data_IF_625722665877
#
_entry.id   IF_625722665877
#
_cell.length_a   1.000
_cell.length_b   1.000
_cell.length_c   1.000
_cell.angle_alpha   90.00
_cell.angle_beta   90.00
_cell.angle_gamma   90.00
#
_symmetry.space_group_name_H-M   'P 1'
#
loop_
_entity.id
_entity.type
_entity.pdbx_description
1 polymer ?
#
# COMPACT_ATOMS: atom_id res chain seq x y z
N UNK A 1 -1.93 3.03 -5.84
CA UNK A 1 -1.42 2.38 -4.91
C UNK A 1 -1.76 3.17 -3.59
N UNK A 2 -1.95 3.15 -2.50
CA UNK A 2 -2.22 3.49 -1.12
C UNK A 2 -0.43 3.62 -0.87
N UNK A 3 0.32 4.33 -0.76
CA UNK A 3 1.79 4.55 0.13
C UNK A 3 1.44 4.38 1.74
N UNK A 4 1.50 3.82 2.05
CA UNK A 4 1.39 4.30 3.79
C UNK A 4 2.65 4.11 4.16
N UNK A 5 3.13 5.62 4.04
CA UNK A 5 4.15 6.20 4.99
C UNK A 5 4.44 6.14 6.48
N UNK A 6 4.45 5.45 7.34
CA UNK A 6 4.93 5.53 8.87
C UNK A 6 5.87 6.35 9.09
N UNK A 7 5.45 7.76 9.03
CA UNK A 7 6.62 8.75 8.92
C UNK A 7 6.66 8.21 10.47
N UNK A 8 7.78 7.73 11.24
CA UNK A 8 7.73 7.60 12.39
C UNK A 8 8.71 8.71 13.00
N UNK A 9 8.54 9.41 13.59
CA UNK A 9 9.27 10.70 13.86
C UNK A 9 10.23 10.74 15.07
N UNK A 10 11.00 9.19 14.64
CA UNK A 10 12.46 9.08 15.32
C UNK A 10 13.56 8.27 13.92
N UNK A 11 13.55 9.58 13.43
CA UNK A 11 14.74 9.45 12.33
C UNK A 11 16.04 9.71 13.28
N UNK A 12 16.23 8.48 13.54
CA UNK A 12 17.72 9.31 14.08
C UNK A 12 18.20 9.68 13.37
N UNK A 13 19.55 10.51 13.44
CA UNK A 13 20.14 11.54 12.45
C UNK A 13 21.29 10.50 11.91
N UNK A 14 21.55 9.30 11.35
CA UNK A 14 22.70 8.35 11.61
C UNK A 14 21.57 7.63 10.27
N UNK A 15 20.43 8.39 9.81
CA UNK A 15 19.90 7.49 9.08
C UNK A 15 19.77 8.26 7.61
N UNK A 16 20.71 9.87 7.64
CA UNK A 16 20.55 10.79 6.83
C UNK A 16 22.43 10.77 6.41
N UNK A 17 22.97 10.17 7.05
CA UNK A 17 24.69 9.91 6.86
C UNK A 17 25.14 9.67 5.90
N UNK A 18 24.17 8.57 4.94
CA UNK A 18 24.63 8.15 3.67
C UNK A 18 23.83 9.27 2.49
N UNK A 19 23.28 10.39 2.97
CA UNK A 19 22.98 11.60 2.13
C UNK A 19 24.13 12.28 2.47
N UNK A 20 24.85 12.38 3.34
CA UNK A 20 25.83 13.22 3.76
C UNK A 20 26.94 12.56 2.56
N UNK A 21 27.33 13.36 1.71
CA UNK A 21 28.25 13.27 0.41
C UNK A 21 29.32 13.35 0.75
N UNK A 22 30.13 11.87 0.92
CA UNK A 22 31.49 11.08 1.20
C UNK A 22 32.25 12.42 0.94
N UNK A 23 33.37 12.81 1.35
CA UNK A 23 34.37 13.68 0.49
C UNK A 23 35.35 12.91 -0.23
N UNK A 24 35.63 13.60 -1.92
CA UNK A 24 35.95 12.77 -3.18
C UNK A 24 37.42 12.37 -3.23
N UNK A 25 37.88 12.08 -1.91
CA UNK A 25 39.27 11.43 -1.43
C UNK A 25 39.03 10.32 -1.28
N UNK A 26 38.41 9.65 -0.82
CA UNK A 26 37.78 8.10 -0.25
C UNK A 26 38.35 7.08 -0.80
N UNK A 27 39.98 6.48 -0.63
CA UNK A 27 39.83 5.04 -1.76
C UNK A 27 38.70 4.17 -1.33
N UNK A 28 38.01 4.27 -0.42
CA UNK A 28 37.07 2.76 -0.47
C UNK A 28 35.64 3.19 -1.22
N UNK A 29 35.90 4.38 -2.26
CA UNK A 29 34.60 4.68 -3.11
C UNK A 29 34.62 4.30 -4.35
N UNK A 30 35.34 3.24 -4.66
CA UNK A 30 35.09 2.11 -5.69
C UNK A 30 33.50 1.54 -5.72
N UNK A 31 32.91 2.27 -6.13
CA UNK A 31 31.80 2.00 -6.54
C UNK A 31 31.89 0.89 -7.84
N UNK A 32 31.89 0.27 -7.73
CA UNK A 32 32.08 -0.81 -8.75
C UNK A 32 30.77 -1.47 -9.20
N UNK A 33 30.06 -0.21 -10.50
CA UNK A 33 29.05 -0.63 -10.80
C UNK A 33 28.85 -1.91 -12.14
N UNK A 34 28.70 -2.56 -11.39
CA UNK A 34 28.32 -4.30 -12.15
C UNK A 34 27.07 -3.73 -12.52
N UNK A 35 27.08 -2.83 -14.40
CA UNK A 35 25.97 -2.20 -14.91
C UNK A 35 25.81 -3.77 -15.66
N UNK A 36 24.94 -5.01 -15.38
CA UNK A 36 24.27 -5.60 -16.68
C UNK A 36 23.78 -5.01 -17.86
N UNK A 37 25.04 -4.38 -18.75
CA UNK A 37 24.37 -4.27 -20.14
C UNK A 37 24.54 -5.26 -20.84
N UNK A 38 23.61 -6.28 -21.49
CA UNK A 38 23.12 -6.71 -22.32
C UNK A 38 21.90 -5.37 -23.18
N UNK A 39 22.37 -4.90 -24.16
CA UNK A 39 21.70 -4.33 -25.03
C UNK A 39 22.54 -3.71 -25.72
N UNK A 40 23.48 -3.76 -26.25
CA UNK A 40 24.00 -3.31 -27.30
C UNK A 40 23.03 -2.99 -28.88
N UNK A 41 22.32 -2.47 -28.83
CA UNK A 41 21.45 -2.36 -30.43
C UNK A 41 21.64 -1.04 -30.53
N UNK A 42 22.09 -0.38 -31.50
CA UNK A 42 22.62 0.62 -32.30
C UNK A 42 21.77 1.76 -32.85
N UNK A 43 20.67 1.65 -31.42
CA UNK A 43 19.34 2.51 -31.49
C UNK A 43 19.81 3.68 -30.44
N UNK A 44 19.82 5.25 -30.78
CA UNK A 44 20.13 6.49 -29.75
C UNK A 44 18.92 5.55 -28.88
N UNK A 45 19.48 6.01 -27.57
CA UNK A 45 18.55 6.20 -26.47
C UNK A 45 18.17 7.28 -26.51
N UNK A 46 16.20 6.52 -26.58
CA UNK A 46 15.30 8.19 -26.81
C UNK A 46 15.23 7.91 -25.08
N UNK A 47 15.80 8.82 -24.80
CA UNK A 47 15.08 9.65 -23.14
C UNK A 47 14.16 10.60 -22.84
N UNK A 48 13.73 10.67 -24.30
CA UNK A 48 13.09 11.83 -24.74
C UNK A 48 11.33 11.69 -24.41
N UNK A 49 10.84 10.68 -23.52
CA UNK A 49 9.93 10.19 -22.73
C UNK A 49 9.77 11.07 -21.74
N UNK A 50 11.07 11.48 -21.29
CA UNK A 50 11.49 11.74 -19.97
C UNK A 50 10.92 12.95 -20.19
N UNK A 51 10.70 13.99 -21.39
CA UNK A 51 10.94 15.70 -21.64
C UNK A 51 10.16 16.23 -22.57
N UNK A 52 8.96 15.00 -22.47
CA UNK A 52 7.53 15.35 -22.81
C UNK A 52 6.72 15.86 -21.78
N UNK A 53 6.33 17.16 -22.52
CA UNK A 53 5.13 17.83 -21.10
C UNK A 53 4.07 17.29 -22.01
N UNK A 54 3.15 16.92 -21.23
CA UNK A 54 1.63 16.27 -21.17
C UNK A 54 0.55 17.33 -22.54
N UNK A 55 0.70 16.72 -22.97
CA UNK A 55 0.08 17.37 -23.96
C UNK A 55 -1.46 17.87 -23.33
N UNK A 56 -1.43 19.05 -23.29
CA UNK A 56 -2.95 19.68 -23.17
C UNK A 56 -3.82 19.28 -24.38
N UNK A 57 -4.77 18.65 -23.60
CA UNK A 57 -5.85 18.09 -24.73
C UNK A 57 -6.77 19.45 -24.41
N UNK A 58 -6.78 20.21 -26.03
CA UNK A 58 -7.67 20.81 -25.83
C UNK A 58 -9.07 20.66 -25.43
N UNK A 59 -9.52 21.55 -24.27
CA UNK A 59 -10.88 21.35 -23.87
C UNK A 59 -11.67 22.00 -24.91
N UNK A 60 -12.18 21.84 -25.73
CA UNK A 60 -13.71 21.64 -26.50
C UNK A 60 -14.17 20.26 -27.12
N UNK A 61 -15.58 20.48 -25.95
CA UNK A 61 -17.10 20.15 -26.33
C UNK A 61 -16.88 18.66 -26.55
N UNK A 62 -17.40 17.35 -25.80
CA UNK A 62 -18.36 16.35 -25.93
C UNK A 62 -18.09 15.82 -23.82
N UNK A 63 -19.92 15.73 -23.90
CA UNK A 63 -20.34 15.06 -22.64
C UNK A 63 -19.87 15.14 -20.84
N UNK A 64 -20.47 16.19 -20.67
CA UNK A 64 -20.48 16.65 -18.99
C UNK A 64 -20.75 15.21 -18.26
N UNK A 65 -20.68 14.26 -18.71
CA UNK A 65 -21.26 13.06 -17.35
C UNK A 65 -20.14 11.69 -17.44
N UNK A 66 -18.69 11.60 -18.00
CA UNK A 66 -17.92 10.60 -17.84
C UNK A 66 -16.68 10.66 -17.20
N UNK A 67 -16.60 12.11 -16.96
CA UNK A 67 -14.98 12.54 -16.72
C UNK A 67 -14.76 12.20 -15.40
N UNK A 68 -15.16 11.68 -14.55
CA UNK A 68 -15.04 12.07 -13.16
C UNK A 68 -14.52 10.78 -12.58
N UNK A 69 -14.17 9.43 -13.52
CA UNK A 69 -13.43 8.26 -13.01
C UNK A 69 -12.47 7.99 -13.40
N UNK A 70 -11.40 8.69 -14.44
CA UNK A 70 -10.44 8.09 -14.68
C UNK A 70 -9.02 9.31 -14.31
N UNK A 71 -9.40 10.08 -13.31
CA UNK A 71 -8.78 11.27 -12.88
C UNK A 71 -8.36 10.90 -11.53
N UNK A 72 -9.21 9.94 -11.11
CA UNK A 72 -8.86 9.63 -9.80
C UNK A 72 -7.52 8.07 -9.45
N UNK A 73 -7.14 7.51 -10.49
CA UNK A 73 -6.36 6.28 -10.84
C UNK A 73 -5.49 6.60 -10.52
N UNK A 74 -4.56 8.09 -10.62
CA UNK A 74 -3.26 8.43 -11.20
C UNK A 74 -2.89 9.28 -9.57
N UNK A 75 -3.82 9.42 -8.65
CA UNK A 75 -3.60 10.10 -6.98
C UNK A 75 -3.36 9.49 -6.06
N UNK A 76 -1.98 10.28 -5.26
CA UNK A 76 -1.14 9.72 -4.28
C UNK A 76 -2.36 9.75 -3.27
N UNK A 77 -2.94 9.09 -2.31
CA UNK A 77 -3.76 8.90 -1.39
C UNK A 77 -2.43 8.93 0.03
N UNK A 78 -2.59 10.12 1.25
CA UNK A 78 -2.31 9.81 2.30
C UNK A 78 -3.30 9.91 3.28
N UNK A 79 -2.94 9.41 4.24
CA UNK A 79 -3.64 8.88 6.36
C UNK A 79 -3.12 9.75 6.82
N UNK A 80 -4.08 10.76 7.64
CA UNK A 80 -3.34 11.13 8.67
C UNK A 80 -3.89 11.01 9.42
N UNK A 81 -3.59 10.95 10.74
CA UNK A 81 -4.13 10.61 12.41
C UNK A 81 -3.30 10.68 13.40
N UNK A 82 -3.69 11.29 14.27
CA UNK A 82 -3.27 11.58 15.49
C UNK A 82 -3.22 10.42 16.58
N UNK A 83 -3.73 9.26 16.02
CA UNK A 83 -4.09 8.42 16.33
C UNK A 83 -2.85 6.98 16.10
N UNK A 84 -2.44 5.78 16.96
CA UNK A 84 -1.87 4.78 15.61
C UNK A 84 -2.87 4.12 14.61
N UNK A 85 -2.36 3.94 13.50
CA UNK A 85 -2.83 3.41 12.25
C UNK A 85 -3.21 1.91 12.38
N UNK A 86 -3.98 1.63 11.93
CA UNK A 86 -4.54 -0.18 12.29
C UNK A 86 -3.62 -0.14 10.88
N UNK A 87 -2.70 -2.16 11.48
CA UNK A 87 -2.68 -2.39 10.03
C UNK A 87 -3.34 -3.03 9.07
N UNK A 88 -2.74 -2.47 7.81
CA UNK A 88 -3.51 -2.69 6.70
C UNK A 88 -3.04 -3.46 5.44
N UNK A 89 -3.10 -4.90 5.20
CA UNK A 89 -2.75 -5.62 4.22
C UNK A 89 -3.22 -5.49 3.12
N UNK A 90 -2.11 -5.60 2.11
CA UNK A 90 -2.06 -5.88 0.49
C UNK A 90 -2.45 -6.96 0.51
N UNK A 91 -3.70 -7.58 0.21
CA UNK A 91 -3.96 -9.28 -0.36
C UNK A 91 -5.23 -9.40 -0.71
N UNK A 92 -4.91 -10.70 -1.67
CA UNK A 92 -6.15 -10.75 -3.07
C UNK A 92 -6.86 -11.83 -2.24
N UNK A 93 -8.38 -11.65 -1.91
CA UNK A 93 -9.27 -12.06 -1.23
C UNK A 93 -9.82 -13.11 -2.52
N UNK A 94 -10.03 -12.74 -3.67
CA UNK A 94 -10.56 -13.20 -4.59
C UNK A 94 -9.61 -12.86 -6.21
N UNK A 95 -9.71 -14.21 -6.88
CA UNK A 95 -8.84 -14.37 -8.28
C UNK A 95 -9.74 -13.27 -9.27
N UNK A 96 -11.13 -12.64 -9.28
CA UNK A 96 -11.59 -11.74 -10.04
C UNK A 96 -11.17 -10.08 -9.43
N UNK A 97 -10.61 -10.14 -8.39
CA UNK A 97 -10.83 -8.57 -7.63
C UNK A 97 -9.37 -7.93 -7.55
N UNK A 98 -8.08 -8.79 -8.19
CA UNK A 98 -6.48 -8.70 -7.38
C UNK A 98 -6.66 -8.17 -6.57
N UNK A 99 -5.67 -7.92 -6.18
CA UNK A 99 -4.74 -7.27 -4.56
C UNK A 99 -5.44 -6.10 -4.42
N UNK A 100 -5.74 -6.20 -3.04
CA UNK A 100 -6.38 -4.61 -2.46
C UNK A 100 -6.02 -4.63 -1.09
N UNK A 101 -6.55 -3.33 -0.69
CA UNK A 101 -5.68 -3.15 1.06
C UNK A 101 -6.96 -3.26 1.73
N UNK A 102 -6.56 -4.68 2.97
CA UNK A 102 -7.65 -4.75 3.93
C UNK A 102 -7.43 -4.76 5.04
N UNK A 103 -8.33 -4.71 6.17
CA UNK A 103 -8.23 -4.51 7.85
C UNK A 103 -8.93 -5.51 8.41
N UNK A 104 -8.31 -6.19 9.24
CA UNK A 104 -8.74 -6.79 9.82
C UNK A 104 -9.95 -6.19 10.81
N UNK A 105 -11.17 -7.02 10.66
CA UNK A 105 -12.99 -6.78 10.89
C UNK A 105 -12.69 -6.63 12.34
N UNK A 106 -11.52 -7.56 12.99
CA UNK A 106 -11.60 -7.51 14.84
C UNK A 106 -10.90 -5.90 14.97
N UNK A 107 -10.05 -5.50 14.53
CA UNK A 107 -9.17 -4.46 14.59
C UNK A 107 -9.87 -3.21 14.56
N UNK A 108 -11.00 -3.49 13.40
CA UNK A 108 -11.84 -1.94 13.65
C UNK A 108 -13.10 -2.22 14.27
N UNK A 109 -13.65 -3.60 14.78
CA UNK A 109 -14.32 -3.00 15.69
C UNK A 109 -14.20 -3.28 17.55
N UNK A 110 -12.46 -3.41 17.39
CA UNK A 110 -11.93 -2.60 18.54
C UNK A 110 -11.79 -1.12 18.65
N UNK A 111 -11.42 -0.45 17.43
CA UNK A 111 -10.84 0.59 17.66
C UNK A 111 -12.77 1.47 17.33
N UNK A 112 -13.62 0.99 17.08
CA UNK A 112 -14.77 1.72 17.27
C UNK A 112 -15.70 1.35 17.70
N UNK A 113 -15.12 0.23 19.01
CA UNK A 113 -15.59 0.22 19.86
C UNK A 113 -17.41 -0.41 19.80
N UNK A 114 -17.35 -1.23 19.17
CA UNK A 114 -18.68 -1.92 18.03
C UNK A 114 -18.68 -3.55 17.94
N UNK A 115 -19.91 -4.35 17.91
CA UNK A 115 -19.94 -5.15 17.29
C UNK A 115 -20.38 -5.64 16.15
N UNK A 116 -19.53 -6.62 15.59
CA UNK A 116 -20.12 -7.04 14.13
C UNK A 116 -21.25 -6.96 13.48
N UNK A 117 -22.20 -7.10 14.26
CA UNK A 117 -23.40 -7.17 13.99
C UNK A 117 -23.96 -5.66 13.84
N UNK A 118 -23.47 -4.89 14.97
CA UNK A 118 -23.49 -3.52 14.85
C UNK A 118 -23.33 -2.43 13.72
N UNK A 119 -21.80 -2.89 13.22
CA UNK A 119 -20.98 -2.38 12.10
C UNK A 119 -21.95 -3.27 10.76
N UNK A 120 -22.29 -4.10 10.42
CA UNK A 120 -22.74 -4.46 9.30
C UNK A 120 -24.25 -3.85 9.57
N UNK A 121 -24.98 -3.35 10.69
CA UNK A 121 -26.36 -2.87 10.04
C UNK A 121 -26.20 -1.20 10.27
N UNK A 122 -24.88 -0.71 10.89
CA UNK A 122 -24.87 0.40 10.36
C UNK A 122 -24.22 1.18 9.21
N UNK A 123 -23.28 0.08 8.65
CA UNK A 123 -22.20 0.01 7.24
C UNK A 123 -22.81 -0.68 6.64
N UNK A 124 -23.61 -0.86 5.83
CA UNK A 124 -24.01 -2.01 4.79
C UNK A 124 -22.78 -2.21 3.56
N UNK A 125 -22.61 -0.70 3.33
CA UNK A 125 -21.99 -0.55 1.87
C UNK A 125 -20.16 -0.85 2.28
N UNK A 126 -19.49 -1.11 3.60
CA UNK A 126 -18.27 -1.78 3.52
C UNK A 126 -18.34 -3.26 3.17
N UNK A 127 -17.38 -3.44 2.11
CA UNK A 127 -17.19 -5.00 1.85
C UNK A 127 -16.48 -5.55 3.06
N UNK A 128 -16.92 -6.75 3.56
CA UNK A 128 -16.63 -7.35 4.79
C UNK A 128 -16.26 -8.82 3.93
N UNK A 129 -15.46 -9.55 4.29
CA UNK A 129 -15.16 -10.61 3.46
C UNK A 129 -14.74 -11.64 4.35
N UNK A 130 -14.24 -12.94 4.37
CA UNK A 130 -13.67 -14.02 5.27
C UNK A 130 -12.62 -14.69 4.00
N UNK A 131 -11.31 -15.08 4.37
CA UNK A 131 -10.38 -15.47 3.79
C UNK A 131 -10.24 -16.60 4.85
N UNK A 132 -9.13 -17.42 4.31
CA UNK A 132 -8.76 -18.75 4.80
C UNK A 132 -7.69 -18.03 5.86
N UNK A 133 -6.99 -18.26 7.04
CA UNK A 133 -5.92 -17.48 8.40
C UNK A 133 -4.49 -18.01 7.47
N UNK A 134 -4.74 -19.07 7.44
CA UNK A 134 -3.23 -19.49 6.72
C UNK A 134 -3.19 -19.25 4.90
N UNK A 135 -4.00 -18.71 4.39
CA UNK A 135 -3.95 -17.85 3.13
C UNK A 135 -3.68 -16.36 3.14
N UNK A 136 -3.94 -15.87 4.35
CA UNK A 136 -3.79 -14.47 4.81
C UNK A 136 -2.23 -14.47 4.96
N UNK A 137 -1.74 -15.35 6.19
CA UNK A 137 -0.33 -15.31 6.23
C UNK A 137 0.84 -15.55 5.38
N UNK A 138 0.51 -16.56 4.03
CA UNK A 138 1.36 -17.17 3.25
C UNK A 138 1.21 -15.77 2.36
N UNK A 139 0.25 -14.69 2.19
CA UNK A 139 0.41 -13.89 1.24
C UNK A 139 1.60 -12.35 2.15
N UNK A 140 1.15 -12.54 3.57
CA UNK A 140 1.76 -11.56 4.28
C UNK A 140 3.10 -12.01 4.06
N UNK A 141 3.45 -13.42 4.36
CA UNK A 141 4.63 -13.26 4.49
C UNK A 141 5.95 -13.07 3.33
N UNK A 142 4.93 -13.03 2.53
CA UNK A 142 5.99 -12.77 0.89
C UNK A 142 5.62 -11.17 0.87
N UNK A 143 5.44 -10.03 1.86
CA UNK A 143 4.89 -8.91 1.74
C UNK A 143 6.46 -7.84 1.89
N UNK A 144 6.99 -7.49 1.26
CA UNK A 144 8.80 -6.92 1.99
C UNK A 144 8.48 -5.87 3.03
N UNK A 145 7.15 -5.06 2.97
CA UNK A 145 6.43 -4.08 3.60
C UNK A 145 6.12 -4.54 5.46
N UNK A 146 5.57 -6.12 5.35
CA UNK A 146 4.81 -6.41 6.53
C UNK A 146 5.61 -7.15 7.49
N UNK A 147 5.79 -6.29 8.55
CA UNK A 147 6.51 -6.96 9.64
C UNK A 147 5.69 -8.16 10.33
N UNK A 148 6.07 -9.39 10.31
CA UNK A 148 5.40 -10.40 10.95
C UNK A 148 5.36 -9.93 12.35
N UNK A 149 4.16 -10.13 12.99
CA UNK A 149 4.64 -10.12 14.43
C UNK A 149 4.79 -11.73 14.93
N UNK A 150 5.91 -11.52 15.50
CA UNK A 150 6.14 -12.77 15.87
C UNK A 150 5.22 -13.95 17.29
N UNK A 151 4.15 -12.98 17.35
CA UNK A 151 3.26 -13.46 18.40
C UNK A 151 2.24 -14.09 17.32
N UNK A 152 1.95 -14.89 16.25
CA UNK A 152 1.23 -15.11 15.54
C UNK A 152 1.88 -16.49 15.00
N UNK A 153 2.53 -17.18 16.23
CA UNK A 153 2.81 -18.54 15.62
C UNK A 153 2.06 -19.65 14.98
N UNK A 154 1.82 -20.10 13.94
CA UNK A 154 0.75 -20.85 13.33
C UNK A 154 0.33 -21.96 14.39
N UNK A 155 -0.48 -21.92 14.97
CA UNK A 155 -1.73 -23.13 15.82
C UNK A 155 -1.34 -24.19 14.57
N UNK A 156 -0.70 -24.85 14.47
CA UNK A 156 -0.94 -26.59 13.71
C UNK A 156 -2.63 -26.87 13.91
N UNK A 157 -3.58 -26.41 14.35
CA UNK A 157 -4.61 -27.01 14.41
C UNK A 157 -5.25 -27.09 12.77
N UNK A 158 -5.68 -28.34 12.85
CA UNK A 158 -6.27 -28.77 11.18
C UNK A 158 -7.43 -28.08 11.29
N UNK A 159 -7.79 -27.12 11.85
CA UNK A 159 -8.73 -26.28 11.72
C UNK A 159 -9.07 -25.19 10.83
N UNK A 160 -10.25 -25.11 9.52
CA UNK A 160 -10.16 -24.58 8.26
C UNK A 160 -10.68 -23.21 9.61
N UNK A 161 -9.48 -22.25 10.08
CA UNK A 161 -9.79 -21.58 11.08
C UNK A 161 -9.80 -19.82 9.47
N UNK A 162 -10.80 -19.01 9.57
CA UNK A 162 -11.21 -17.98 8.69
C UNK A 162 -10.84 -16.63 9.69
N UNK A 163 -10.73 -15.98 8.98
CA UNK A 163 -10.52 -14.17 9.72
C UNK A 163 -11.50 -13.46 8.47
N UNK A 164 -12.36 -12.44 9.46
CA UNK A 164 -12.94 -11.56 8.48
C UNK A 164 -12.05 -10.09 8.28
N UNK A 165 -12.52 -9.79 6.99
CA UNK A 165 -11.62 -8.94 6.77
C UNK A 165 -12.52 -7.53 5.75
N UNK A 166 -12.31 -6.31 6.13
CA UNK A 166 -13.01 -5.56 5.77
C UNK A 166 -12.31 -4.25 4.83
N UNK A 167 -12.89 -3.93 3.66
CA UNK A 167 -11.92 -3.27 2.56
C UNK A 167 -11.87 -2.21 2.76
N UNK A 168 -10.62 -1.43 2.92
CA UNK A 168 -9.43 0.04 3.83
C UNK A 168 -9.93 0.53 2.12
N UNK A 169 -11.02 1.58 2.59
CA UNK A 169 -11.51 3.11 1.94
C UNK A 169 -11.27 4.22 2.68
N UNK A 170 -11.62 5.30 1.74
CA UNK A 170 -11.40 6.50 2.36
C UNK A 170 -12.40 6.50 3.57
N UNK A 171 -13.32 6.32 3.36
CA UNK A 171 -14.94 6.63 4.21
C UNK A 171 -14.55 5.68 5.32
N UNK A 172 -14.03 4.58 5.51
CA UNK A 172 -13.45 3.93 6.38
C UNK A 172 -12.53 4.29 7.57
N UNK A 173 -11.34 4.80 6.61
CA UNK A 173 -10.61 5.99 7.68
C UNK A 173 -10.74 7.15 7.99
N UNK A 174 -11.69 7.81 7.56
CA UNK A 174 -12.73 8.69 8.12
C UNK A 174 -12.94 8.32 9.73
N UNK A 175 -13.70 7.56 9.27
CA UNK A 175 -15.17 6.56 10.57
C UNK A 175 -13.24 6.40 11.58
N UNK A 176 -12.57 5.60 10.99
CA UNK A 176 -11.27 5.29 12.08
C UNK A 176 -10.94 6.73 13.11
N UNK A 177 -10.95 7.91 12.43
CA UNK A 177 -10.56 9.22 13.13
C UNK A 177 -8.94 9.54 12.28
N UNK A 178 -9.30 9.45 10.92
CA UNK A 178 -8.29 10.05 10.08
C UNK A 178 -8.37 10.94 9.23
#
# INVERSE_FOLDING_TARGET
>A
LLFRIKLSLYLSTEYFTDLEGRTDQDPTLQWDFYSSSVFETEQEPCWDFLLSQPEEDSVDNLSEQVKEKDIDTDCLLFEFSSETLLPCYHVQVSLMQGFCNWFLLADVLKRLKMSARIFRARYPQFEVVSIAQAELWRQVSVSQTCIVPDELQLDDGDGEETVEMVRCVPELQRLLGS
#
